data_IF_818255574729
#
_entry.id   IF_818255574729
#
_cell.length_a   1.000
_cell.length_b   1.000
_cell.length_c   1.000
_cell.angle_alpha   90.00
_cell.angle_beta   90.00
_cell.angle_gamma   90.00
#
_symmetry.space_group_name_H-M   'P 1'
#
loop_
_entity.id
_entity.type
_entity.pdbx_description
1 polymer ?
#
# COMPACT_ATOMS: atom_id res chain seq x y z
N UNK A 1 -17.67 -23.34 -2.77
CA UNK A 1 -17.48 -22.40 -3.99
C UNK A 1 -16.28 -21.45 -4.30
N UNK A 2 -15.81 -21.61 -5.29
CA UNK A 2 -14.63 -20.78 -5.68
C UNK A 2 -15.07 -19.50 -5.51
N UNK A 3 -14.67 -18.09 -4.72
CA UNK A 3 -14.64 -16.62 -4.90
C UNK A 3 -15.25 -16.60 -6.28
N UNK A 4 -15.93 -15.72 -6.73
CA UNK A 4 -16.08 -14.70 -8.07
C UNK A 4 -14.31 -13.71 -8.29
N UNK A 5 -14.26 -14.26 -9.36
CA UNK A 5 -13.28 -13.00 -9.85
C UNK A 5 -13.34 -12.05 -9.74
N UNK A 6 -12.30 -10.61 -9.09
CA UNK A 6 -12.27 -9.53 -8.41
C UNK A 6 -12.19 -8.47 -9.97
N UNK A 7 -13.32 -7.84 -10.09
CA UNK A 7 -13.44 -6.96 -11.20
C UNK A 7 -11.85 -6.25 -11.41
N UNK A 8 -11.17 -5.88 -12.14
CA UNK A 8 -9.52 -5.10 -12.48
C UNK A 8 -9.01 -5.89 -12.23
N UNK A 9 -8.75 -6.95 -12.24
CA UNK A 9 -7.74 -7.70 -12.22
C UNK A 9 -6.63 -7.48 -13.81
N UNK A 10 -5.43 -7.43 -13.16
CA UNK A 10 -4.28 -6.87 -14.57
C UNK A 10 -3.55 -7.99 -14.28
N UNK A 11 -2.80 -8.25 -16.07
CA UNK A 11 -1.67 -8.98 -15.98
C UNK A 11 -0.39 -8.86 -15.71
N UNK A 12 0.48 -9.75 -15.90
CA UNK A 12 1.99 -9.49 -15.48
C UNK A 12 2.45 -8.43 -16.34
N UNK A 13 2.22 -8.05 -17.82
CA UNK A 13 2.91 -7.51 -18.40
C UNK A 13 2.49 -5.96 -18.32
N UNK A 14 1.15 -5.89 -18.07
CA UNK A 14 0.49 -4.52 -17.75
C UNK A 14 1.01 -3.55 -15.70
N UNK A 15 1.14 -4.79 -14.88
CA UNK A 15 1.88 -4.45 -13.68
C UNK A 15 2.91 -4.48 -13.89
N UNK A 16 4.01 -4.53 -15.14
CA UNK A 16 5.45 -4.49 -15.12
C UNK A 16 5.56 -3.19 -15.73
N UNK A 17 4.87 -2.81 -16.61
CA UNK A 17 4.47 -1.56 -17.28
C UNK A 17 4.27 -0.19 -16.56
N UNK A 18 3.34 -1.01 -15.26
CA UNK A 18 2.72 0.52 -14.67
C UNK A 18 4.16 0.40 -13.67
N UNK A 19 4.69 -0.31 -12.76
CA UNK A 19 5.80 -0.21 -12.07
C UNK A 19 6.57 0.55 -13.01
N UNK A 20 6.99 0.38 -14.13
CA UNK A 20 8.52 1.30 -14.87
C UNK A 20 7.89 2.38 -15.03
N UNK A 21 6.61 2.67 -14.98
CA UNK A 21 6.30 4.11 -15.52
C UNK A 21 6.49 5.02 -14.05
N UNK A 22 5.73 4.18 -13.03
CA UNK A 22 6.07 4.62 -11.50
C UNK A 22 7.79 4.84 -11.12
N UNK A 23 8.99 4.27 -11.51
CA UNK A 23 10.27 4.00 -11.38
C UNK A 23 10.45 5.20 -12.14
N UNK A 24 10.23 5.28 -13.49
CA UNK A 24 10.99 6.16 -14.34
C UNK A 24 10.51 7.90 -14.53
N UNK A 25 9.63 8.00 -13.49
CA UNK A 25 8.90 9.13 -13.15
C UNK A 25 8.58 9.67 -11.56
N UNK A 26 7.93 9.32 -10.70
CA UNK A 26 7.37 9.57 -9.51
C UNK A 26 8.92 9.39 -8.30
N UNK A 27 9.39 8.09 -8.35
CA UNK A 27 10.53 7.43 -7.87
C UNK A 27 11.42 8.39 -7.84
N UNK A 28 11.58 8.28 -9.19
CA UNK A 28 13.13 9.17 -9.87
C UNK A 28 12.94 10.68 -9.30
N UNK A 29 12.42 11.43 -9.54
CA UNK A 29 11.78 13.06 -8.95
C UNK A 29 12.23 12.52 -7.72
N UNK A 30 11.55 11.59 -6.82
CA UNK A 30 11.43 11.58 -5.36
C UNK A 30 13.16 11.88 -4.92
N UNK A 31 13.97 10.63 -5.33
CA UNK A 31 15.07 10.20 -5.17
C UNK A 31 16.03 11.71 -5.72
N UNK A 32 16.14 11.88 -6.66
CA UNK A 32 16.77 13.14 -7.30
C UNK A 32 16.76 14.44 -6.15
N UNK A 33 15.77 14.63 -5.57
CA UNK A 33 15.54 15.73 -4.80
C UNK A 33 16.20 15.06 -3.07
N UNK A 34 15.75 14.00 -2.99
CA UNK A 34 16.64 13.36 -1.29
C UNK A 34 17.82 13.84 -1.67
N UNK A 35 18.40 12.86 -3.00
CA UNK A 35 19.56 13.32 -3.19
C UNK A 35 20.42 14.53 -2.97
N UNK A 36 19.55 15.53 -3.48
CA UNK A 36 20.03 16.74 -3.50
C UNK A 36 20.63 17.98 -2.30
N UNK A 37 19.62 17.34 -1.49
CA UNK A 37 18.92 17.20 0.25
C UNK A 37 20.31 16.62 1.22
N UNK A 38 21.01 15.91 0.68
CA UNK A 38 22.39 14.75 1.00
C UNK A 38 21.80 13.14 2.02
N UNK A 39 20.41 13.03 1.55
CA UNK A 39 20.02 12.17 1.75
C UNK A 39 20.12 11.42 0.70
N UNK A 40 21.15 9.79 0.73
CA UNK A 40 21.84 9.04 -0.22
C UNK A 40 21.03 8.15 -0.01
N UNK A 41 20.17 7.52 0.71
CA UNK A 41 19.26 6.38 0.66
C UNK A 41 17.54 6.78 -0.23
N UNK A 42 17.69 5.48 -0.76
CA UNK A 42 16.31 6.16 -2.00
C UNK A 42 14.88 5.72 -0.93
N UNK A 43 14.22 6.19 -1.69
CA UNK A 43 12.48 6.07 -1.03
C UNK A 43 11.79 4.93 -0.98
N UNK A 44 10.76 4.55 -0.55
CA UNK A 44 10.34 3.07 -0.27
C UNK A 44 9.66 3.22 -1.58
N UNK A 45 9.21 2.54 -2.65
CA UNK A 45 8.50 2.62 -3.87
C UNK A 45 7.44 1.40 -3.49
N UNK A 46 7.59 0.17 -2.59
CA UNK A 46 6.28 -0.87 -2.22
C UNK A 46 6.34 -1.22 -0.66
N UNK A 47 5.60 -1.87 -0.35
CA UNK A 47 5.35 -2.29 0.88
C UNK A 47 4.49 -3.32 0.94
N UNK A 48 4.55 -4.43 1.74
CA UNK A 48 4.46 -5.34 1.73
C UNK A 48 3.57 -6.05 2.60
N UNK A 49 2.30 -6.21 2.47
CA UNK A 49 1.18 -7.25 3.93
C UNK A 49 1.25 -8.48 3.70
N UNK A 50 1.33 -9.32 4.68
CA UNK A 50 0.83 -10.67 4.81
C UNK A 50 -0.59 -10.74 4.34
N UNK A 51 -0.62 -12.12 3.75
CA UNK A 51 -2.06 -12.06 3.30
C UNK A 51 -3.02 -12.45 4.75
N UNK A 52 -2.33 -12.88 5.47
CA UNK A 52 -3.08 -13.23 6.98
C UNK A 52 -3.53 -12.20 7.44
N UNK A 53 -2.59 -10.95 7.50
CA UNK A 53 -3.11 -9.54 8.08
C UNK A 53 -3.92 -9.13 7.22
N UNK A 54 -3.80 -8.93 5.61
CA UNK A 54 -5.25 -8.57 5.39
C UNK A 54 -6.34 -9.00 5.69
N UNK A 55 -6.42 -10.56 5.90
CA UNK A 55 -7.52 -11.24 5.88
C UNK A 55 -8.24 -10.57 7.38
N UNK A 56 -7.23 -10.59 8.56
CA UNK A 56 -7.29 -10.38 9.96
C UNK A 56 -8.41 -8.45 9.67
N UNK A 57 -7.14 -7.59 9.06
CA UNK A 57 -7.95 -6.52 9.33
C UNK A 57 -8.81 -6.64 8.51
N UNK A 58 -9.38 -7.31 7.81
CA UNK A 58 -10.68 -6.97 6.80
C UNK A 58 -11.81 -7.70 7.70
N UNK A 59 -11.52 -8.57 8.59
CA UNK A 59 -12.64 -9.26 9.63
C UNK A 59 -12.61 -7.86 10.68
N UNK A 60 -11.60 -7.80 10.95
CA UNK A 60 -11.55 -6.26 12.30
C UNK A 60 -12.63 -5.41 11.45
N UNK A 61 -12.54 -4.97 10.13
CA UNK A 61 -13.11 -3.68 9.88
C UNK A 61 -14.71 -3.88 10.05
N UNK A 62 -14.81 -5.55 9.51
CA UNK A 62 -16.24 -5.77 9.17
C UNK A 62 -17.02 -6.29 10.71
N UNK A 63 -16.49 -6.53 11.65
CA UNK A 63 -17.24 -6.79 12.93
C UNK A 63 -17.14 -5.71 13.51
N UNK A 64 -16.04 -4.21 13.40
CA UNK A 64 -16.07 -2.98 13.96
C UNK A 64 -16.85 -2.17 13.38
N UNK A 65 -17.66 -2.15 11.99
CA UNK A 65 -18.63 -1.19 10.79
C UNK A 65 -19.65 -1.72 11.10
N UNK A 66 -20.10 -3.58 11.98
CA UNK A 66 -21.40 -4.06 12.50
C UNK A 66 -21.68 -3.30 13.51
N UNK A 67 -20.82 -3.44 14.28
CA UNK A 67 -21.33 -2.68 15.79
C UNK A 67 -21.34 -1.32 15.55
N UNK A 68 -21.16 -0.79 15.03
CA UNK A 68 -21.50 0.93 14.64
C UNK A 68 -22.76 1.22 13.54
N UNK A 69 -23.23 -0.52 13.02
CA UNK A 69 -24.48 -0.23 12.21
C UNK A 69 -23.87 0.76 10.77
N UNK A 70 -22.79 0.58 10.49
CA UNK A 70 -22.25 1.06 8.95
C UNK A 70 -22.74 0.37 7.53
N UNK A 71 -22.64 0.55 6.84
CA UNK A 71 -23.40 -0.12 5.42
C UNK A 71 -21.88 0.96 4.38
N UNK A 72 -22.40 -0.23 2.98
CA UNK A 72 -21.72 -0.08 2.27
C UNK A 72 -19.94 0.85 2.26
N UNK A 73 -19.47 -1.07 3.17
CA UNK A 73 -18.14 -0.57 3.23
C UNK A 73 -16.76 -0.89 2.42
N UNK A 74 -15.58 -0.54 2.47
CA UNK A 74 -14.45 -0.42 1.69
C UNK A 74 -13.25 0.02 2.47
N UNK A 75 -12.23 -0.41 1.49
CA UNK A 75 -10.83 0.08 2.03
C UNK A 75 -9.96 1.21 1.17
N UNK A 76 -9.75 2.67 1.64
CA UNK A 76 -9.20 3.60 0.95
C UNK A 76 -7.48 3.34 1.39
N UNK A 77 -7.18 3.56 0.26
CA UNK A 77 -5.52 3.30 0.75
C UNK A 77 -4.30 4.57 0.38
N UNK A 78 -3.92 4.99 1.49
CA UNK A 78 -3.48 6.29 1.38
C UNK A 78 -1.75 5.98 1.03
N UNK A 79 -1.48 7.08 0.46
CA UNK A 79 -0.06 7.29 0.36
C UNK A 79 0.14 8.00 1.39
N UNK A 80 1.29 8.12 2.46
CA UNK A 80 1.96 8.15 3.75
C UNK A 80 3.21 8.17 3.53
N UNK A 81 3.81 9.29 4.77
CA UNK A 81 5.47 8.97 5.26
C UNK A 81 5.10 8.48 6.49
N UNK A 82 6.41 7.55 6.76
CA UNK A 82 7.08 7.21 8.10
C UNK A 82 8.61 7.89 8.75
N UNK A 83 8.46 8.05 9.81
CA UNK A 83 10.42 8.68 9.67
C UNK A 83 10.37 7.02 10.60
N UNK A 84 12.22 6.87 10.37
CA UNK A 84 12.71 5.50 10.92
C UNK A 84 14.33 6.20 10.74
N UNK A 85 15.04 5.94 11.80
CA UNK A 85 16.29 6.71 12.17
C UNK A 85 16.65 7.87 11.18
N UNK A 86 15.92 9.36 11.71
CA UNK A 86 15.95 10.78 11.45
C UNK A 86 15.82 10.71 9.99
N UNK A 87 15.47 9.29 9.02
CA UNK A 87 14.68 9.30 7.73
C UNK A 87 13.63 9.69 7.91
N UNK A 88 12.69 10.05 6.77
CA UNK A 88 10.95 10.31 6.29
C UNK A 88 10.95 9.13 4.80
N UNK A 89 10.59 8.21 5.15
CA UNK A 89 9.91 6.89 3.51
C UNK A 89 8.70 7.17 3.30
N UNK A 90 8.63 7.29 2.17
CA UNK A 90 6.97 6.57 1.70
C UNK A 90 6.24 5.58 2.47
N UNK A 91 5.67 5.43 2.91
CA UNK A 91 5.03 4.30 2.98
C UNK A 91 3.21 4.44 2.65
N UNK A 92 2.62 3.16 2.72
CA UNK A 92 0.97 3.36 2.64
C UNK A 92 0.23 2.52 4.04
N UNK A 93 -0.86 3.31 4.13
CA UNK A 93 -2.01 2.72 5.24
C UNK A 93 -3.18 2.53 4.72
N UNK A 94 -4.06 1.62 5.03
CA UNK A 94 -5.42 1.27 4.84
C UNK A 94 -6.10 2.01 5.90
N UNK A 95 -7.20 2.04 5.32
CA UNK A 95 -8.29 3.30 6.29
C UNK A 95 -9.66 2.58 5.70
N UNK A 96 -10.24 2.66 6.82
CA UNK A 96 -12.05 1.36 6.44
C UNK A 96 -12.74 2.78 5.65
N UNK A 97 -13.45 2.38 5.28
CA UNK A 97 -14.73 3.50 4.73
C UNK A 97 -15.65 3.00 4.84
N UNK A 98 -17.28 3.89 5.11
CA UNK A 98 -18.29 3.41 4.54
C UNK A 98 -18.89 4.98 3.96
N UNK A 99 -20.17 4.14 2.90
CA UNK A 99 -20.70 5.48 1.79
C UNK A 99 -19.67 6.07 1.12
N UNK A 100 -18.61 5.41 0.76
CA UNK A 100 -17.44 6.48 0.47
C UNK A 100 -16.44 7.64 1.02
N UNK A 101 -16.94 7.63 2.65
CA UNK A 101 -16.28 8.25 3.19
C UNK A 101 -15.63 7.47 4.45
N UNK A 102 -14.15 8.23 4.99
CA UNK A 102 -13.49 6.74 6.08
C UNK A 102 -14.05 7.31 7.21
N UNK A 103 -14.29 5.60 7.77
CA UNK A 103 -14.54 5.44 9.16
C UNK A 103 -13.61 5.86 9.75
N UNK A 104 -13.72 6.91 11.02
CA UNK A 104 -12.69 7.57 11.97
C UNK A 104 -12.76 7.19 12.96
N UNK A 105 -14.05 5.62 13.46
CA UNK A 105 -13.92 5.37 14.52
C UNK A 105 -13.42 3.60 14.85
N UNK A 106 -12.74 3.87 13.16
CA UNK A 106 -12.66 2.38 13.08
C UNK A 106 -10.81 2.34 12.92
N UNK A 107 -9.90 1.89 13.29
CA UNK A 107 -8.21 2.23 13.15
C UNK A 107 -7.94 1.36 11.87
N UNK A 108 -6.54 2.41 11.22
CA UNK A 108 -6.03 2.58 10.60
C UNK A 108 -5.18 1.09 10.24
N UNK A 109 -4.82 0.40 9.38
CA UNK A 109 -3.58 -0.84 9.70
C UNK A 109 -2.21 -0.54 8.54
N UNK A 110 -0.95 -0.29 9.32
CA UNK A 110 0.14 0.19 8.51
C UNK A 110 1.55 -0.47 9.58
N UNK A 111 1.04 -1.85 8.96
CA UNK A 111 1.83 -2.93 9.35
C UNK A 111 3.05 -3.53 8.45
N UNK A 112 3.16 -2.81 7.19
CA UNK A 112 3.56 -2.99 6.12
C UNK A 112 5.16 -3.07 6.36
N UNK A 113 6.09 -4.11 5.70
CA UNK A 113 7.36 -4.00 5.93
C UNK A 113 7.69 -3.54 4.29
N UNK A 114 9.01 -3.28 3.95
CA UNK A 114 9.54 -2.49 2.69
C UNK A 114 10.64 -3.39 2.49
N UNK A 115 10.43 -4.16 0.90
CA UNK A 115 11.70 -4.64 0.14
C UNK A 115 12.83 -3.53 0.52
N UNK A 116 13.93 -3.55 1.05
CA UNK A 116 15.31 -2.86 1.19
C UNK A 116 16.81 -3.83 0.60
N UNK A 117 17.12 -3.22 -0.52
CA UNK A 117 16.72 -2.60 -1.96
C UNK A 117 14.97 -2.77 -2.41
N UNK A 118 14.24 -1.80 -2.83
CA UNK A 118 12.84 -2.56 -3.54
C UNK A 118 13.32 -3.18 -4.30
N UNK A 119 12.50 -4.27 -4.53
CA UNK A 119 12.60 -5.79 -5.45
C UNK A 119 11.88 -4.86 -6.54
N UNK A 120 13.06 -4.91 -7.68
CA UNK A 120 11.98 -4.85 -9.11
C UNK A 120 10.79 -6.25 -9.39
N UNK A 121 9.86 -5.25 -9.85
CA UNK A 121 9.05 -6.53 -10.49
C UNK A 121 9.24 -7.30 -11.29
N UNK A 122 10.62 -8.14 -11.11
CA UNK A 122 10.96 -8.53 -12.51
C UNK A 122 11.02 -10.24 -11.75
N UNK A 123 9.75 -11.26 -13.29
CA UNK A 123 9.96 -13.11 -13.01
C UNK A 123 10.77 -13.50 -11.82
N UNK A 124 10.47 -13.51 -10.55
CA UNK A 124 10.95 -14.77 -10.28
C UNK A 124 11.02 -16.32 -11.03
N UNK A 125 12.08 -16.29 -11.52
CA UNK A 125 12.76 -17.40 -12.27
C UNK A 125 13.93 -17.65 -11.86
N UNK A 126 13.39 -19.05 -10.62
CA UNK A 126 13.88 -19.77 -10.21
C UNK A 126 13.24 -21.26 -9.78
#
# INVERSE_FOLDING_TARGET
>A
MQPPLPKGLIDKETAKAMEKLYVDNQYAIINRYRQSHGDDEPDSRETIFSLEEIENYIAYVKEASNALGLRDLGIRIYQGAKSADEKVFTTVFFAPTNEGNNSMEIQCLNLGSYGRPPTVYDNGNK
#
